data_IF_996011701017
#
_entry.id   IF_996011701017
#
_cell.length_a   1.000
_cell.length_b   1.000
_cell.length_c   1.000
_cell.angle_alpha   90.00
_cell.angle_beta   90.00
_cell.angle_gamma   90.00
#
_symmetry.space_group_name_H-M   'P 1'
#
loop_
_entity.id
_entity.type
_entity.pdbx_description
1 polymer ?
#
# COMPACT_ATOMS: atom_id res chain seq x y z
N UNK A 1 -18.32 -22.44 18.84
CA UNK A 1 -18.68 -23.04 17.40
C UNK A 1 -17.61 -21.89 16.11
N UNK A 2 -16.52 -22.41 15.65
CA UNK A 2 -15.07 -21.68 15.00
C UNK A 2 -16.55 -21.66 13.85
N UNK A 3 -16.55 -20.55 13.19
CA UNK A 3 -17.32 -20.23 11.92
C UNK A 3 -16.33 -20.23 10.74
N UNK A 4 -16.19 -21.86 10.54
CA UNK A 4 -15.08 -21.90 9.17
C UNK A 4 -15.78 -21.36 8.18
N UNK A 5 -15.36 -20.54 7.58
CA UNK A 5 -15.70 -19.87 6.19
C UNK A 5 -15.14 -21.12 4.97
N UNK A 6 -16.65 -21.55 4.58
CA UNK A 6 -16.52 -22.44 3.35
C UNK A 6 -16.18 -21.56 2.55
N UNK A 7 -14.61 -20.97 1.93
CA UNK A 7 -14.53 -20.25 0.78
C UNK A 7 -13.62 -21.49 -0.21
N UNK A 8 -14.16 -22.03 -1.09
CA UNK A 8 -13.10 -22.68 -1.99
C UNK A 8 -11.59 -22.02 -2.40
N UNK A 9 -11.61 -20.97 -2.90
CA UNK A 9 -10.30 -19.87 -2.81
C UNK A 9 -9.70 -20.25 -1.60
N UNK A 10 -10.04 -20.15 -0.36
CA UNK A 10 -9.43 -20.38 0.78
C UNK A 10 -8.62 -21.99 0.69
N UNK A 11 -8.52 -22.53 -0.27
CA UNK A 11 -7.81 -24.30 -0.99
C UNK A 11 -7.15 -23.83 -2.41
N UNK A 12 -7.20 -22.84 -2.51
CA UNK A 12 -6.35 -22.22 -4.02
C UNK A 12 -4.86 -22.11 -3.49
N UNK A 13 -4.05 -22.60 -3.72
CA UNK A 13 -2.70 -22.33 -3.87
C UNK A 13 -1.79 -21.11 -3.83
N UNK A 14 -0.99 -20.72 -3.35
CA UNK A 14 -0.58 -19.51 -4.13
C UNK A 14 0.06 -19.28 -5.30
N UNK A 15 -0.02 -18.72 -6.50
CA UNK A 15 0.78 -19.21 -7.44
C UNK A 15 1.80 -18.51 -7.59
N UNK A 16 3.09 -18.95 -7.97
CA UNK A 16 4.51 -17.92 -7.61
C UNK A 16 4.69 -16.84 -8.32
N UNK A 17 5.04 -16.22 -8.21
CA UNK A 17 5.32 -15.05 -9.16
C UNK A 17 6.29 -15.29 -10.11
N UNK A 18 6.70 -14.98 -10.51
CA UNK A 18 7.90 -14.96 -11.65
C UNK A 18 8.29 -13.50 -11.67
N UNK A 19 9.98 -13.72 -12.14
CA UNK A 19 10.51 -12.25 -12.21
C UNK A 19 9.93 -11.36 -12.77
N UNK A 20 9.48 -11.62 -14.01
CA UNK A 20 8.74 -11.12 -15.12
C UNK A 20 7.60 -10.23 -14.75
N UNK A 21 6.80 -10.93 -13.98
CA UNK A 21 5.43 -10.78 -13.54
C UNK A 21 5.59 -10.00 -12.14
N UNK A 22 6.34 -9.95 -11.45
CA UNK A 22 7.16 -8.97 -10.19
C UNK A 22 7.47 -7.87 -10.95
N UNK A 23 8.23 -7.84 -11.25
CA UNK A 23 8.75 -6.34 -11.91
C UNK A 23 7.29 -5.63 -13.10
N UNK A 24 6.50 -6.23 -13.27
CA UNK A 24 5.34 -5.75 -14.13
C UNK A 24 3.98 -4.93 -13.03
N UNK A 25 4.17 -5.91 -12.27
CA UNK A 25 3.35 -5.60 -10.85
C UNK A 25 3.89 -4.46 -10.08
N UNK A 26 5.15 -4.63 -10.10
CA UNK A 26 5.86 -3.08 -9.28
C UNK A 26 5.54 -2.25 -9.81
N UNK A 27 5.52 -2.16 -11.12
CA UNK A 27 5.61 -0.86 -12.30
C UNK A 27 4.36 -0.41 -11.81
N UNK A 28 3.44 -1.53 -12.06
CA UNK A 28 2.08 -0.71 -11.71
C UNK A 28 1.76 -0.26 -10.27
N UNK A 29 2.06 -0.43 -9.54
CA UNK A 29 2.12 -0.64 -7.71
C UNK A 29 2.98 1.57 -7.64
N UNK A 30 4.05 1.18 -8.75
CA UNK A 30 4.52 2.36 -8.45
C UNK A 30 4.01 3.39 -9.51
N UNK A 31 3.74 3.39 -10.85
CA UNK A 31 2.51 4.38 -11.41
C UNK A 31 1.62 5.04 -10.59
N UNK A 32 0.48 3.87 -9.95
CA UNK A 32 -0.50 4.46 -8.84
C UNK A 32 0.29 5.88 -8.02
N UNK A 33 1.45 5.77 -7.61
CA UNK A 33 1.74 6.90 -7.07
C UNK A 33 1.82 7.81 -7.82
N UNK A 34 2.73 7.71 -8.90
CA UNK A 34 2.89 8.81 -9.71
C UNK A 34 1.55 9.32 -10.72
N UNK A 35 0.58 8.49 -10.94
CA UNK A 35 -0.58 8.96 -11.03
C UNK A 35 -1.44 9.58 -9.88
N UNK A 36 -1.07 9.35 -8.50
CA UNK A 36 -1.75 10.43 -7.50
C UNK A 36 -0.94 12.02 -7.25
N UNK A 37 0.39 11.64 -7.70
CA UNK A 37 1.17 12.95 -7.86
C UNK A 37 0.51 13.63 -9.10
N UNK A 38 0.19 13.56 -10.09
CA UNK A 38 -0.01 14.01 -11.34
C UNK A 38 -1.58 14.80 -10.82
N UNK A 39 -2.18 13.67 -10.21
CA UNK A 39 -3.96 14.79 -9.93
C UNK A 39 -3.71 15.49 -8.40
N UNK A 40 -2.29 15.05 -7.67
CA UNK A 40 -2.66 15.89 -6.14
C UNK A 40 -0.94 15.94 -6.73
N UNK A 41 -0.21 17.33 -6.42
CA UNK A 41 0.67 17.36 -6.87
C UNK A 41 1.70 17.36 -5.59
N UNK A 42 0.81 18.57 -4.90
CA UNK A 42 1.22 18.53 -3.58
C UNK A 42 1.64 17.37 -2.68
N UNK A 43 1.58 16.11 -2.87
CA UNK A 43 1.62 14.84 -2.27
C UNK A 43 3.10 14.08 -2.51
N UNK A 44 3.74 15.34 -3.90
CA UNK A 44 5.31 14.66 -3.61
C UNK A 44 6.07 15.92 -2.64
N UNK A 45 5.90 17.01 -1.90
CA UNK A 45 6.04 17.32 -0.85
C UNK A 45 5.64 16.43 0.85
N UNK A 46 5.15 15.64 0.56
CA UNK A 46 4.69 14.91 1.73
C UNK A 46 5.40 13.49 1.57
N UNK A 47 5.54 12.91 0.85
CA UNK A 47 6.51 11.96 0.93
C UNK A 47 7.79 11.92 1.73
N UNK A 48 7.45 11.04 2.15
CA UNK A 48 8.50 10.61 3.74
C UNK A 48 10.12 10.12 3.12
N UNK A 49 11.27 10.97 3.40
CA UNK A 49 12.38 11.15 2.79
C UNK A 49 13.04 9.76 3.08
N UNK A 50 12.87 8.78 3.94
CA UNK A 50 13.34 7.64 4.64
C UNK A 50 12.23 6.42 4.00
N UNK A 51 11.34 6.76 3.63
CA UNK A 51 10.82 5.62 3.12
C UNK A 51 11.14 4.46 2.24
N UNK A 52 10.94 3.59 2.56
CA UNK A 52 11.96 1.89 2.12
C UNK A 52 13.17 2.08 2.48
N UNK A 53 13.94 3.06 2.83
CA UNK A 53 15.12 2.89 2.95
C UNK A 53 16.05 1.66 4.16
N UNK A 54 16.33 0.76 3.89
CA UNK A 54 16.97 0.03 5.01
C UNK A 54 17.68 0.31 6.01
N UNK A 55 17.25 0.59 6.84
CA UNK A 55 17.99 1.19 8.56
C UNK A 55 19.20 -0.47 8.57
N UNK A 56 20.56 -0.41 8.20
CA UNK A 56 21.67 -1.74 8.49
C UNK A 56 21.77 -2.04 9.75
N UNK A 57 21.36 -0.91 10.83
CA UNK A 57 21.54 -0.74 12.37
C UNK A 57 20.76 -1.59 12.88
N UNK A 58 19.73 -1.76 12.45
CA UNK A 58 18.72 -2.83 12.93
C UNK A 58 18.51 -4.00 12.97
N UNK A 59 18.51 -4.81 13.67
CA UNK A 59 18.25 -6.84 13.71
C UNK A 59 17.20 -6.77 13.34
N UNK A 60 16.14 -6.36 13.12
CA UNK A 60 14.71 -6.65 12.46
C UNK A 60 14.94 -7.01 11.44
N UNK A 61 15.44 -7.81 10.30
CA UNK A 61 15.42 -8.77 8.89
C UNK A 61 14.15 -9.45 8.67
N UNK A 62 13.86 -9.25 7.44
CA UNK A 62 12.91 -9.40 6.72
C UNK A 62 13.26 -11.36 6.73
N UNK A 63 12.63 -12.35 7.25
CA UNK A 63 12.86 -14.01 6.80
C UNK A 63 12.32 -14.19 5.90
N UNK A 64 13.55 -13.71 5.11
CA UNK A 64 13.82 -14.28 3.40
C UNK A 64 13.42 -15.82 3.24
N UNK A 65 13.09 -16.31 2.20
CA UNK A 65 12.31 -17.28 1.54
C UNK A 65 11.40 -18.09 2.00
N UNK A 66 11.10 -17.64 3.15
CA UNK A 66 9.99 -18.26 3.98
C UNK A 66 8.13 -17.62 3.76
N UNK A 67 7.50 -19.14 4.02
CA UNK A 67 6.14 -18.90 3.44
C UNK A 67 5.19 -19.39 4.78
N UNK A 68 4.27 -18.07 4.51
CA UNK A 68 3.29 -18.19 5.32
C UNK A 68 2.53 -17.22 5.64
N UNK A 69 1.28 -17.19 6.65
CA UNK A 69 0.25 -15.87 6.82
C UNK A 69 1.24 -14.45 6.74
N UNK A 70 0.24 -13.61 6.09
CA UNK A 70 0.61 -12.30 5.91
C UNK A 70 1.11 -11.75 7.40
N UNK A 71 0.26 -12.20 7.94
CA UNK A 71 0.02 -11.32 9.78
C UNK A 71 1.93 -11.88 10.37
N UNK A 72 2.36 -12.77 10.00
CA UNK A 72 4.06 -13.09 9.60
C UNK A 72 4.72 -11.96 9.73
N UNK A 73 4.14 -11.15 8.57
CA UNK A 73 5.49 -10.02 8.35
C UNK A 73 5.00 -8.82 8.24
N UNK A 74 3.74 -8.59 8.75
CA UNK A 74 3.20 -7.16 8.69
C UNK A 74 1.89 -6.80 10.09
N UNK A 75 2.19 -6.24 11.07
CA UNK A 75 0.68 -5.97 11.97
C UNK A 75 -0.83 -5.10 11.07
N UNK A 76 -1.61 -5.67 11.10
CA UNK A 76 -2.92 -5.32 10.35
C UNK A 76 -3.87 -5.20 11.19
N UNK A 77 -4.35 -3.42 11.33
CA UNK A 77 -4.85 -2.81 11.59
C UNK A 77 -6.29 -2.83 10.40
N UNK A 78 -7.56 -2.25 11.24
CA UNK A 78 -8.35 -1.61 10.51
C UNK A 78 -7.88 -0.26 9.98
N UNK A 79 -8.10 0.39 9.27
CA UNK A 79 -8.64 2.09 9.24
C UNK A 79 -9.33 2.19 10.68
N UNK A 80 -9.05 3.82 10.80
CA UNK A 80 -9.65 4.23 12.18
C UNK A 80 -10.84 5.11 12.25
N UNK A 81 -11.35 5.67 10.47
CA UNK A 81 -11.97 7.40 10.34
C UNK A 81 -13.77 6.12 9.81
N UNK A 82 -14.31 7.16 11.01
CA UNK A 82 -15.85 7.13 11.00
C UNK A 82 -16.14 7.17 9.04
N UNK A 83 -15.46 7.34 8.21
CA UNK A 83 -16.26 7.99 6.51
C UNK A 83 -15.94 9.27 6.38
N UNK A 84 -15.58 9.32 5.04
CA UNK A 84 -15.15 10.83 4.64
C UNK A 84 -15.81 12.19 4.78
N UNK A 85 -17.31 11.76 4.51
CA UNK A 85 -18.03 12.78 4.59
C UNK A 85 -18.25 13.47 6.65
N UNK A 86 -17.51 12.86 7.10
CA UNK A 86 -17.61 13.14 8.49
C UNK A 86 -16.03 13.98 9.05
N UNK A 87 -15.42 14.76 7.90
CA UNK A 87 -14.48 15.14 8.07
C UNK A 87 -14.37 16.68 6.88
N UNK A 88 -13.55 17.68 7.11
CA UNK A 88 -12.91 18.79 6.68
C UNK A 88 -12.39 18.69 5.42
N UNK A 89 -12.21 18.97 4.54
CA UNK A 89 -11.33 19.58 3.54
C UNK A 89 -10.27 19.66 4.05
N UNK A 90 -9.06 19.34 3.77
CA UNK A 90 -7.42 19.90 3.97
C UNK A 90 -6.49 19.11 2.70
N UNK A 91 -4.96 18.30 3.50
CA UNK A 91 -4.18 17.96 2.50
C UNK A 91 -3.94 16.39 2.82
N UNK A 92 -4.22 15.97 3.77
CA UNK A 92 -4.25 14.43 4.50
C UNK A 92 -5.02 13.51 3.58
N UNK A 93 -3.97 12.87 2.98
CA UNK A 93 -5.03 11.44 1.92
C UNK A 93 -5.92 10.94 2.48
N UNK A 94 -7.14 10.75 2.30
CA UNK A 94 -8.15 9.51 2.92
C UNK A 94 -8.45 8.43 2.00
N UNK A 95 -7.82 7.39 1.99
CA UNK A 95 -7.91 6.35 1.57
C UNK A 95 -9.33 5.07 2.18
N UNK A 96 -10.73 5.05 0.91
CA UNK A 96 -11.57 4.23 1.18
C UNK A 96 -11.16 2.93 -0.33
N UNK A 97 -12.53 2.69 -0.70
CA UNK A 97 -12.46 1.45 -1.86
C UNK A 97 -12.52 1.86 -3.17
N UNK A 98 -11.57 3.07 -3.61
CA UNK A 98 -11.14 3.54 -4.64
C UNK A 98 -9.83 2.35 -5.15
N UNK A 99 -10.36 2.13 -6.57
CA UNK A 99 -8.62 1.43 -7.40
C UNK A 99 -7.58 3.17 -8.24
N UNK A 100 -8.08 3.76 -8.52
CA UNK A 100 -7.81 4.65 -8.86
C UNK A 100 -6.98 5.56 -7.58
N UNK A 101 -5.99 6.55 -8.71
CA UNK A 101 -5.39 7.72 -7.49
C UNK A 101 -4.40 6.94 -6.11
N UNK A 102 -4.02 5.77 -6.72
CA UNK A 102 -3.71 5.12 -5.42
C UNK A 102 -4.49 4.98 -4.03
N UNK A 103 -5.27 4.56 -4.56
CA UNK A 103 -7.20 4.64 -3.71
C UNK A 103 -7.27 6.01 -2.82
N UNK A 104 -6.68 6.96 -3.09
CA UNK A 104 -7.29 8.29 -2.67
C UNK A 104 -8.14 9.46 -3.03
N UNK A 105 -9.49 9.20 -1.79
CA UNK A 105 -10.77 9.58 -2.93
C UNK A 105 -11.15 10.81 -2.32
N UNK A 106 -10.26 11.46 -1.76
CA UNK A 106 -10.54 13.05 -1.40
C UNK A 106 -8.98 13.54 -0.56
N UNK A 107 -9.10 14.37 0.35
CA UNK A 107 -7.95 15.29 1.19
C UNK A 107 -8.74 15.73 2.30
N UNK A 108 -8.67 15.17 3.34
CA UNK A 108 -9.07 16.36 5.00
C UNK A 108 -8.18 16.19 5.55
N UNK A 109 -8.20 17.24 6.55
CA UNK A 109 -7.61 17.72 7.58
C UNK A 109 -7.77 16.31 8.68
N UNK A 110 -6.26 16.19 9.06
CA UNK A 110 -5.98 14.96 9.72
C UNK A 110 -6.53 15.35 11.33
N UNK A 111 -7.28 13.84 11.91
CA UNK A 111 -6.90 13.89 13.24
C UNK A 111 -5.87 13.00 13.76
N UNK A 112 -5.26 13.43 14.63
CA UNK A 112 -3.81 12.66 15.08
C UNK A 112 -4.11 11.28 15.31
N UNK A 113 -5.40 10.74 16.26
CA UNK A 113 -5.41 9.62 16.42
C UNK A 113 -5.62 8.46 15.61
N UNK A 114 -6.32 8.97 14.53
CA UNK A 114 -6.91 8.52 13.06
C UNK A 114 -5.90 8.19 12.44
N UNK A 115 -5.14 9.08 12.00
CA UNK A 115 -3.53 9.12 11.24
C UNK A 115 -2.69 8.02 11.46
N UNK A 116 -2.08 7.53 10.10
CA UNK A 116 -1.14 6.59 9.93
C UNK A 116 -0.02 7.57 9.35
N UNK A 117 1.55 7.10 9.64
CA UNK A 117 2.27 7.37 9.47
C UNK A 117 2.90 7.25 7.81
N UNK A 118 2.70 6.20 7.93
CA UNK A 118 2.58 5.14 6.20
C UNK A 118 2.41 3.55 6.18
N UNK A 119 2.55 3.21 4.94
CA UNK A 119 2.29 1.86 5.07
C UNK A 119 1.68 1.02 4.10
N UNK A 120 1.31 -0.22 4.09
CA UNK A 120 0.12 -0.81 2.49
C UNK A 120 -1.17 -0.81 3.21
N UNK A 121 -1.61 -0.62 2.23
CA UNK A 121 -3.08 -0.41 1.92
C UNK A 121 -4.00 -0.99 1.08
N UNK A 122 -5.31 -2.01 1.96
CA UNK A 122 -6.05 -2.76 1.04
C UNK A 122 -6.84 -2.14 1.18
N UNK A 123 -7.66 -2.03 0.12
CA UNK A 123 -9.54 -1.73 0.14
C UNK A 123 -9.97 -3.04 0.11
N UNK A 124 -11.25 -2.74 0.52
CA UNK A 124 -12.39 -3.77 0.61
C UNK A 124 -12.53 -4.81 -0.02
N UNK A 125 -12.26 -3.83 -1.63
CA UNK A 125 -11.96 -5.64 -2.81
C UNK A 125 -10.77 -5.61 -3.16
N UNK A 126 -10.17 -6.19 -2.17
CA UNK A 126 -8.72 -6.51 -2.32
C UNK A 126 -7.40 -5.54 -3.44
N UNK A 127 -7.81 -4.79 -3.62
CA UNK A 127 -6.70 -3.13 -4.54
C UNK A 127 -5.66 -2.86 -3.15
N UNK A 128 -4.48 -3.25 -3.78
CA UNK A 128 -3.70 -2.75 -2.67
C UNK A 128 -2.53 -2.11 -3.31
N UNK A 129 -2.41 -1.07 -2.55
CA UNK A 129 -1.75 0.11 -2.57
C UNK A 129 -0.85 0.96 -1.21
N UNK A 130 0.69 1.30 -2.12
CA UNK A 130 1.28 1.52 -1.07
C UNK A 130 1.03 2.95 -0.36
N UNK A 131 1.18 3.58 0.92
CA UNK A 131 1.08 4.94 1.07
C UNK A 131 2.35 5.45 1.44
N UNK A 132 3.22 6.27 0.88
CA UNK A 132 4.93 6.52 1.09
C UNK A 132 4.69 8.26 1.63
N UNK A 133 3.17 7.99 2.57
CA UNK A 133 2.57 9.50 2.90
C UNK A 133 2.07 9.35 4.26
N UNK A 134 1.83 10.11 5.30
CA UNK A 134 0.79 10.55 6.14
C UNK A 134 -0.66 10.26 5.91
N UNK A 135 -1.42 9.37 6.32
CA UNK A 135 -3.06 9.13 5.26
C UNK A 135 -4.02 8.78 6.88
N UNK A 136 -5.19 9.33 6.68
CA UNK A 136 -6.51 8.65 6.81
C UNK A 136 -7.00 7.05 6.29
N UNK A 137 -7.69 6.43 6.91
CA UNK A 137 -8.11 5.16 6.29
C UNK A 137 -9.49 5.44 7.16
N UNK A 138 -10.48 4.83 6.20
CA UNK A 138 -12.01 3.93 6.30
C UNK A 138 -11.94 2.82 7.20
N UNK A 139 -12.51 3.01 8.45
CA UNK A 139 -12.74 2.24 9.31
C UNK A 139 -13.74 1.52 9.65
N UNK A 140 -14.92 2.10 9.11
CA UNK A 140 -16.41 1.50 9.25
C UNK A 140 -16.46 0.57 8.22
N UNK A 141 -17.50 -0.85 8.97
CA UNK A 141 -17.80 -1.68 8.36
C UNK A 141 -17.45 -2.76 7.71
N UNK A 142 -18.15 -3.19 6.64
CA UNK A 142 -17.53 -4.59 6.20
C UNK A 142 -16.32 -4.01 4.81
N UNK A 143 -16.30 -2.55 4.53
CA UNK A 143 -15.44 -1.45 3.49
C UNK A 143 -14.76 -1.01 3.85
N UNK A 144 -14.10 -1.39 5.71
CA UNK A 144 -13.16 -0.78 6.05
C UNK A 144 -11.63 -0.93 5.28
N UNK A 145 -10.74 0.27 5.21
CA UNK A 145 -9.80 -0.74 4.62
C UNK A 145 -8.93 -1.21 5.46
N UNK A 146 -7.72 -1.88 5.16
CA UNK A 146 -6.60 -2.70 5.67
C UNK A 146 -5.40 -1.94 5.81
N UNK A 147 -4.50 -1.48 6.94
CA UNK A 147 -3.49 -1.25 6.47
C UNK A 147 -2.67 -1.90 7.53
N UNK A 148 -1.53 -2.20 6.47
CA UNK A 148 -0.28 -3.68 6.86
C UNK A 148 0.74 -2.42 7.38
N UNK A 149 1.20 -2.36 8.42
CA UNK A 149 2.56 -1.95 9.01
C UNK A 149 3.95 -3.22 8.92
N UNK A 150 5.04 -2.85 8.50
CA UNK A 150 5.85 -3.74 8.10
C UNK A 150 6.17 -3.90 9.69
N UNK A 151 6.72 -5.43 10.31
CA UNK A 151 6.96 -6.03 11.06
C UNK A 151 8.52 -5.95 11.22
N UNK A 152 9.19 -5.88 10.21
CA UNK A 152 10.92 -6.05 9.80
C UNK A 152 10.79 -4.44 8.80
N UNK A 153 12.53 -4.21 9.05
CA UNK A 153 12.63 -3.08 8.57
C UNK A 153 13.13 -3.42 6.90
N UNK A 154 11.83 -3.02 6.12
CA UNK A 154 11.75 -3.53 4.53
C UNK A 154 12.28 -2.13 3.72
N UNK A 155 13.02 -2.56 2.77
CA UNK A 155 13.48 -1.93 1.10
C UNK A 155 11.78 -1.81 0.64
N UNK A 156 12.05 -0.56 -0.26
CA UNK A 156 11.41 -0.25 -1.14
C UNK A 156 10.84 -1.77 -2.23
N UNK A 157 11.67 -2.05 -2.42
CA UNK A 157 11.30 -3.10 -3.23
C UNK A 157 10.81 -4.41 -2.64
N UNK A 158 11.05 -4.80 -1.71
CA UNK A 158 10.60 -6.02 -0.38
C UNK A 158 8.85 -5.32 0.03
N UNK A 159 8.68 -4.03 0.16
CA UNK A 159 7.15 -3.52 0.37
C UNK A 159 6.57 -3.87 -0.96
N UNK A 160 7.39 -3.43 -1.98
CA UNK A 160 6.67 -3.84 -3.34
C UNK A 160 6.62 -5.52 -3.75
N UNK A 161 7.42 -6.14 -3.41
CA UNK A 161 7.46 -7.55 -3.52
C UNK A 161 5.89 -8.30 -3.04
N UNK A 162 5.47 -7.24 -1.59
CA UNK A 162 4.17 -8.00 -1.08
C UNK A 162 3.13 -7.16 -1.25
N UNK A 163 3.47 -5.68 -2.24
CA UNK A 163 1.93 -5.33 -2.65
C UNK A 163 1.77 -5.97 -4.18
N UNK A 164 2.61 -6.49 -4.81
CA UNK A 164 2.76 -7.48 -6.15
C UNK A 164 1.87 -8.67 -5.68
N UNK A 165 2.66 -9.68 -4.87
CA UNK A 165 1.40 -10.56 -4.12
C UNK A 165 0.58 -10.59 -3.92
N UNK A 166 -0.09 -10.02 -3.06
CA UNK A 166 -1.35 -9.64 -2.76
C UNK A 166 -2.42 -8.89 -3.39
N UNK A 167 -1.72 -8.02 -4.63
CA UNK A 167 -2.70 -7.89 -6.08
C UNK A 167 -2.79 -8.80 -6.83
N UNK A 168 -2.17 -9.68 -6.99
CA UNK A 168 -2.40 -11.05 -7.29
C UNK A 168 -3.41 -12.03 -7.04
N UNK A 169 -3.72 -11.61 -5.96
CA UNK A 169 -4.37 -12.63 -4.93
C UNK A 169 -5.93 -11.39 -4.98
N UNK A 170 -6.25 -10.91 -5.46
CA UNK A 170 -7.37 -9.46 -5.33
C UNK A 170 -8.70 -10.33 -6.25
N UNK A 171 -8.35 -11.32 -7.16
CA UNK A 171 -9.49 -11.96 -7.30
C UNK A 171 -10.21 -12.84 -6.15
N UNK A 172 -9.36 -12.73 -5.45
CA UNK A 172 -10.04 -13.79 -3.73
C UNK A 172 -11.31 -12.72 -3.50
N UNK A 173 -11.42 -11.31 -3.27
CA UNK A 173 -12.35 -10.71 -2.67
C UNK A 173 -12.77 -9.54 -3.52
N UNK A 174 -14.07 -9.76 -3.21
CA UNK A 174 -15.80 -8.65 -4.14
C UNK A 174 -16.29 -8.74 -3.12
N UNK A 175 -17.61 -8.10 -3.58
CA UNK A 175 -18.68 -8.01 -2.57
C UNK A 175 -19.60 -8.73 -1.79
N UNK A 176 -19.56 -9.89 -2.18
CA UNK A 176 -19.86 -11.08 -1.19
C UNK A 176 -18.62 -11.56 0.19
N UNK A 177 -17.31 -11.32 -0.29
CA UNK A 177 -16.07 -11.53 0.54
C UNK A 177 -15.18 -10.71 0.26
N UNK A 178 -15.48 -9.49 1.18
CA UNK A 178 -14.77 -8.32 1.33
C UNK A 178 -13.17 -8.80 1.99
N UNK A 179 -12.43 -8.14 1.71
CA UNK A 179 -10.78 -7.89 2.48
C UNK A 179 -11.06 -7.47 4.22
N UNK A 180 -11.64 -8.57 4.56
CA UNK A 180 -11.70 -8.61 6.52
C UNK A 180 -10.51 -8.59 6.93
N UNK A 181 -10.25 -8.23 7.76
CA UNK A 181 -9.02 -8.35 8.66
C UNK A 181 -8.53 -9.73 9.28
N UNK A 182 -9.18 -10.62 9.53
CA UNK A 182 -8.88 -11.76 9.96
C UNK A 182 -8.61 -12.68 8.40
N UNK A 183 -9.11 -12.33 6.94
CA UNK A 183 -8.96 -12.65 5.50
C UNK A 183 -7.38 -12.25 5.15
N UNK A 184 -7.22 -11.42 5.32
CA UNK A 184 -5.93 -10.75 5.48
C UNK A 184 -4.84 -11.19 5.99
N UNK A 185 -5.05 -10.81 7.07
CA UNK A 185 -4.52 -11.65 8.20
C UNK A 185 -3.53 -13.50 7.58
N UNK A 186 -4.87 -13.68 7.65
CA UNK A 186 -4.55 -15.59 6.98
C UNK A 186 -4.07 -15.28 5.52
N UNK A 187 -3.93 -14.50 4.72
CA UNK A 187 -3.49 -14.88 3.66
C UNK A 187 -1.97 -15.27 3.02
N UNK A 188 -1.73 -16.08 2.51
CA UNK A 188 -0.50 -16.84 2.17
C UNK A 188 -0.07 -15.96 1.16
N UNK A 189 1.77 -15.54 1.81
CA UNK A 189 2.34 -14.85 0.90
C UNK A 189 3.96 -15.40 1.30
N UNK A 190 5.04 -15.55 0.42
CA UNK A 190 6.03 -15.57 0.39
C UNK A 190 6.99 -14.46 0.48
N UNK A 191 8.16 -14.73 1.19
CA UNK A 191 8.98 -13.30 1.06
C UNK A 191 10.44 -13.56 0.13
N UNK A 192 11.02 -13.15 -0.18
CA UNK A 192 11.51 -12.60 -1.29
C UNK A 192 12.72 -13.88 -0.74
N UNK A 193 13.42 -14.82 -1.82
CA UNK A 193 14.15 -15.77 -1.82
C UNK A 193 15.66 -14.94 -0.92
N UNK A 194 15.46 -13.23 -1.44
CA UNK A 194 17.12 -12.88 -0.76
C UNK A 194 16.63 -11.23 -0.69
N UNK A 195 17.48 -10.68 -0.30
CA UNK A 195 17.07 -8.70 0.11
C UNK A 195 16.93 -8.39 -1.33
N UNK A 196 15.75 -7.54 -1.42
CA UNK A 196 15.82 -7.13 -2.93
C UNK A 196 16.56 -5.51 -2.70
N UNK A 197 17.57 -4.93 -2.49
CA UNK A 197 18.08 -3.77 -2.43
C UNK A 197 17.60 -2.36 -3.12
N UNK A 198 17.27 -1.80 -3.13
CA UNK A 198 16.91 -0.25 -3.93
C UNK A 198 18.59 0.12 -4.62
N UNK A 199 18.01 0.31 -5.72
CA UNK A 199 19.58 1.08 -6.08
C UNK A 199 18.83 2.40 -6.65
N UNK A 200 20.28 3.54 -6.73
CA UNK A 200 20.04 4.46 -7.26
C UNK A 200 19.24 5.47 -6.33
N UNK A 201 18.35 6.44 -6.98
CA UNK A 201 17.28 7.33 -6.48
C UNK A 201 16.33 6.75 -5.20
N UNK A 202 16.20 7.24 -3.86
CA UNK A 202 15.10 6.75 -2.83
C UNK A 202 13.53 7.18 -3.99
N UNK A 203 12.48 6.79 -3.42
CA UNK A 203 11.20 7.07 -3.62
C UNK A 203 10.54 8.73 -3.39
N UNK A 204 11.13 9.41 -2.33
CA UNK A 204 11.51 10.74 -2.28
C UNK A 204 11.75 11.24 -3.28
N UNK A 205 13.34 11.17 -4.00
CA UNK A 205 13.89 12.05 -5.20
C UNK A 205 13.21 11.09 -6.24
N UNK A 206 12.59 10.30 -6.52
CA UNK A 206 12.29 10.04 -7.92
C UNK A 206 10.43 11.03 -7.95
N UNK A 207 9.79 10.88 -6.80
CA UNK A 207 9.05 11.34 -7.08
C UNK A 207 8.65 13.32 -6.67
N UNK A 208 9.90 13.48 -6.42
CA UNK A 208 10.24 14.97 -6.32
C UNK A 208 10.63 15.74 -8.05
N UNK A 209 11.28 14.77 -8.54
CA UNK A 209 12.13 14.86 -9.83
C UNK A 209 10.95 15.01 -10.43
N UNK A 210 10.04 13.98 -10.73
CA UNK A 210 8.77 13.81 -11.30
C UNK A 210 7.57 14.79 -11.58
N UNK A 211 7.86 15.52 -9.84
CA UNK A 211 6.77 16.59 -10.04
C UNK A 211 7.11 18.20 -10.58
N UNK A 212 8.81 18.27 -10.23
CA UNK A 212 9.19 18.70 -11.05
C UNK A 212 9.08 18.91 -12.66
N UNK A 213 9.31 17.92 -13.23
CA UNK A 213 9.30 17.40 -14.63
C UNK A 213 7.58 18.19 -14.68
N UNK A 214 6.43 17.51 -14.13
CA UNK A 214 5.17 17.54 -14.42
C UNK A 214 5.38 19.53 -14.72
N UNK A 215 5.28 20.25 -13.43
CA UNK A 215 5.69 21.27 -13.10
C UNK A 215 6.13 22.09 -14.49
N UNK A 216 7.10 21.87 -15.04
CA UNK A 216 7.92 22.16 -16.06
C UNK A 216 7.43 22.50 -17.64
N UNK A 217 6.34 21.14 -17.53
CA UNK A 217 5.54 20.73 -18.99
C UNK A 217 4.18 21.36 -18.55
N UNK A 218 4.02 21.90 -17.39
CA UNK A 218 2.31 22.48 -17.59
C UNK A 218 2.97 23.94 -17.34
N UNK A 219 3.77 24.35 -17.28
CA UNK A 219 4.06 26.03 -17.11
C UNK A 219 5.53 26.57 -17.91
N UNK A 220 5.26 25.75 -19.19
CA UNK A 220 5.84 26.25 -20.03
C UNK A 220 5.90 27.67 -20.42
N UNK A 221 7.17 28.54 -20.89
CA UNK A 221 7.11 29.59 -21.40
C UNK A 221 6.41 29.94 -22.26
N UNK A 222 5.14 30.84 -22.44
CA UNK A 222 4.55 31.47 -23.47
C UNK A 222 5.57 32.14 -24.36
N UNK A 223 5.38 32.28 -25.33
CA UNK A 223 6.38 32.80 -26.84
C UNK A 223 6.32 34.47 -26.28
#
# INVERSE_FOLDING_TARGET
MTNIEWSPQRWLTQPKISQNEFECLRSEAMRGIFEAVTLIPHLADVVIEDFGVVNNDVDDKLPYGTCGELSKYFHIENGRSKGEKNYIEGTTPYISSGDSTNSIISLIDPIPEELFEAGITITAFGKVALQPWAFMARGNGGSSVRVLLPKYNMSLNELLWFVAQINRQRWRFFYARMAIKERIANLEVTAPSQALLDSGKTLFERVRIFREQLEDFVNFPSP
#
